data_IF_033654158538
#
_entry.id   IF_033654158538
#
_cell.length_a   1.000
_cell.length_b   1.000
_cell.length_c   1.000
_cell.angle_alpha   90.00
_cell.angle_beta   90.00
_cell.angle_gamma   90.00
#
_symmetry.space_group_name_H-M   'P 1'
#
loop_
_entity.id
_entity.type
_entity.pdbx_description
1 polymer ?
#
# COMPACT_ATOMS: atom_id res chain seq x y z
N UNK A 1 -39.84 -64.99 -33.11
CA UNK A 1 -38.92 -63.74 -32.11
C UNK A 1 -37.93 -63.36 -32.96
N UNK A 2 -36.93 -64.13 -33.79
CA UNK A 2 -36.01 -63.53 -34.47
C UNK A 2 -36.28 -62.18 -35.62
N UNK A 3 -37.28 -62.06 -35.86
CA UNK A 3 -37.55 -61.09 -36.66
C UNK A 3 -37.83 -59.26 -35.77
N UNK A 4 -38.39 -59.45 -34.62
CA UNK A 4 -38.59 -57.97 -33.45
C UNK A 4 -37.00 -57.99 -33.00
N UNK A 5 -36.26 -58.65 -32.97
CA UNK A 5 -34.89 -58.69 -32.75
C UNK A 5 -34.06 -57.46 -33.92
N UNK A 6 -34.18 -58.44 -35.23
CA UNK A 6 -33.86 -57.54 -36.04
C UNK A 6 -34.35 -56.00 -36.54
N UNK A 7 -35.58 -55.66 -36.25
CA UNK A 7 -35.85 -54.30 -36.53
C UNK A 7 -35.46 -53.52 -34.89
N UNK A 8 -35.13 -54.08 -33.99
CA UNK A 8 -34.82 -53.26 -32.96
C UNK A 8 -33.26 -53.04 -32.85
N UNK A 9 -32.75 -54.07 -33.26
CA UNK A 9 -31.26 -53.84 -33.78
C UNK A 9 -30.77 -53.17 -34.91
N UNK A 10 -31.71 -52.83 -35.75
CA UNK A 10 -31.50 -51.88 -36.74
C UNK A 10 -31.84 -51.00 -36.89
N UNK A 11 -32.81 -50.07 -35.71
CA UNK A 11 -32.86 -48.83 -35.33
C UNK A 11 -31.81 -48.13 -33.96
N UNK A 12 -31.54 -48.77 -32.91
CA UNK A 12 -30.70 -49.17 -32.25
C UNK A 12 -29.11 -48.27 -32.09
N UNK A 13 -28.90 -49.36 -33.10
CA UNK A 13 -27.33 -49.00 -34.32
C UNK A 13 -26.89 -47.87 -34.25
N UNK A 14 -28.04 -46.95 -35.06
CA UNK A 14 -27.74 -45.73 -35.65
C UNK A 14 -27.85 -44.92 -34.46
N UNK A 15 -28.86 -44.86 -33.62
CA UNK A 15 -29.00 -43.87 -32.60
C UNK A 15 -27.91 -43.85 -31.61
N UNK A 16 -27.12 -45.40 -31.56
CA UNK A 16 -26.13 -45.18 -30.68
C UNK A 16 -24.81 -44.47 -30.99
N UNK A 17 -24.50 -44.55 -32.55
CA UNK A 17 -23.70 -43.76 -32.92
C UNK A 17 -23.89 -42.88 -33.35
N UNK A 18 -25.07 -41.56 -33.45
CA UNK A 18 -25.71 -40.05 -33.61
C UNK A 18 -25.13 -39.86 -32.17
N UNK A 19 -25.72 -40.22 -30.79
CA UNK A 19 -25.68 -39.72 -29.85
C UNK A 19 -24.11 -40.31 -29.21
N UNK A 20 -23.48 -41.29 -29.57
CA UNK A 20 -21.87 -41.85 -28.98
C UNK A 20 -21.35 -40.13 -30.18
N UNK A 21 -21.44 -40.01 -30.93
CA UNK A 21 -20.68 -39.10 -31.49
C UNK A 21 -21.03 -37.64 -30.94
N UNK A 22 -22.32 -37.11 -31.31
CA UNK A 22 -22.71 -35.91 -30.04
C UNK A 22 -21.94 -36.14 -29.18
N UNK A 23 -22.07 -36.56 -28.00
CA UNK A 23 -21.70 -36.63 -26.80
C UNK A 23 -19.91 -36.64 -26.77
N UNK A 24 -19.25 -37.00 -27.60
CA UNK A 24 -18.08 -36.83 -28.15
C UNK A 24 -17.66 -35.59 -28.21
N UNK A 25 -18.32 -35.35 -29.56
CA UNK A 25 -17.88 -34.05 -29.56
C UNK A 25 -18.06 -33.09 -29.01
N UNK A 26 -18.98 -32.81 -27.87
CA UNK A 26 -19.68 -32.19 -27.20
C UNK A 26 -18.45 -32.28 -25.63
N UNK A 27 -18.14 -33.23 -25.62
CA UNK A 27 -16.75 -33.41 -24.57
C UNK A 27 -15.22 -33.12 -25.21
N UNK A 28 -15.06 -33.51 -26.40
CA UNK A 28 -13.72 -32.87 -26.83
C UNK A 28 -13.93 -31.19 -27.12
N UNK A 29 -15.29 -30.66 -27.36
CA UNK A 29 -15.63 -29.43 -27.15
C UNK A 29 -15.05 -28.98 -26.17
N UNK A 30 -15.81 -28.96 -25.13
CA UNK A 30 -15.44 -28.85 -23.61
C UNK A 30 -14.03 -29.00 -22.98
N UNK A 31 -13.32 -30.46 -23.67
CA UNK A 31 -12.38 -30.04 -23.26
C UNK A 31 -11.22 -29.19 -24.23
N UNK A 32 -11.15 -28.98 -25.01
CA UNK A 32 -10.79 -27.89 -26.09
C UNK A 32 -10.78 -26.52 -25.24
N UNK A 33 -11.90 -26.17 -25.14
CA UNK A 33 -12.40 -25.20 -24.45
C UNK A 33 -11.75 -25.23 -23.21
N UNK A 34 -11.67 -25.85 -22.16
CA UNK A 34 -10.69 -26.00 -20.75
C UNK A 34 -9.21 -25.70 -21.08
N UNK A 35 -8.81 -26.65 -21.94
CA UNK A 35 -7.16 -26.27 -22.75
C UNK A 35 -7.10 -25.15 -22.78
N UNK A 36 -7.78 -24.53 -23.95
CA UNK A 36 -7.57 -22.87 -24.56
C UNK A 36 -7.79 -21.85 -23.43
N UNK A 37 -8.44 -22.07 -22.79
CA UNK A 37 -8.71 -21.22 -21.59
C UNK A 37 -7.83 -21.87 -20.29
N UNK A 38 -6.82 -22.62 -20.68
CA UNK A 38 -5.29 -23.00 -19.48
C UNK A 38 -4.25 -22.89 -20.64
N UNK A 39 -3.85 -22.43 -21.69
CA UNK A 39 -3.10 -22.43 -22.64
C UNK A 39 -2.37 -21.07 -22.21
N UNK A 40 -0.66 -21.42 -22.35
CA UNK A 40 0.26 -20.30 -21.65
C UNK A 40 -0.20 -19.40 -22.30
N UNK A 41 -0.64 -19.34 -24.08
CA UNK A 41 -0.31 -17.66 -24.58
C UNK A 41 -1.45 -17.01 -23.94
N UNK A 42 -2.83 -18.11 -23.52
CA UNK A 42 -4.10 -17.07 -23.42
C UNK A 42 -3.66 -16.32 -21.91
N UNK A 43 -2.23 -17.31 -21.15
CA UNK A 43 -1.73 -16.35 -19.81
C UNK A 43 -1.53 -15.84 -19.82
N UNK A 44 -0.61 -15.14 -20.98
CA UNK A 44 0.02 -14.06 -20.92
C UNK A 44 -0.02 -13.17 -21.97
N UNK A 45 -1.37 -13.44 -22.60
CA UNK A 45 -2.07 -12.26 -23.18
C UNK A 45 -3.27 -11.54 -21.90
N UNK A 46 -3.85 -12.34 -21.01
CA UNK A 46 -4.29 -12.06 -20.01
C UNK A 46 -3.59 -11.03 -18.92
N UNK A 47 -1.81 -11.81 -18.48
CA UNK A 47 -1.16 -10.68 -18.09
C UNK A 47 -0.29 -9.50 -18.49
N UNK A 48 -0.91 -9.34 -20.05
CA UNK A 48 -0.25 -7.94 -20.63
C UNK A 48 -1.85 -7.45 -20.34
N UNK A 49 -2.63 -7.62 -20.71
CA UNK A 49 -3.91 -6.78 -20.12
C UNK A 49 -4.38 -6.25 -18.89
N UNK A 50 -3.79 -7.69 -17.93
CA UNK A 50 -4.05 -6.64 -16.22
C UNK A 50 -2.73 -5.61 -16.26
N UNK A 51 -1.60 -5.63 -16.77
CA UNK A 51 -0.46 -5.08 -16.79
C UNK A 51 -1.12 -3.49 -17.15
N UNK A 52 -1.36 -3.35 -18.33
CA UNK A 52 -1.94 -2.42 -18.93
C UNK A 52 -3.43 -1.88 -18.41
N UNK A 53 -4.04 -2.58 -17.58
CA UNK A 53 -5.02 -2.17 -16.77
C UNK A 53 -5.12 -1.46 -15.07
N UNK A 54 -3.38 -1.77 -14.77
CA UNK A 54 -2.62 -1.86 -13.87
C UNK A 54 -1.81 -0.20 -13.84
N UNK A 55 -1.78 0.16 -15.26
CA UNK A 55 -0.63 0.94 -15.77
C UNK A 55 -1.71 2.14 -15.73
N UNK A 56 -3.09 1.77 -16.18
CA UNK A 56 -4.55 3.31 -16.04
C UNK A 56 -4.47 3.23 -14.88
N UNK A 57 -4.56 2.36 -13.98
CA UNK A 57 -4.91 2.97 -12.31
C UNK A 57 -4.07 3.86 -11.81
N UNK A 58 -2.39 3.57 -12.15
CA UNK A 58 -1.55 4.43 -11.63
C UNK A 58 -1.85 5.91 -11.94
N UNK A 59 -2.28 6.20 -13.31
CA UNK A 59 -2.18 7.25 -14.39
C UNK A 59 -3.67 7.79 -13.40
N UNK A 60 -4.56 7.05 -13.05
CA UNK A 60 -5.53 7.69 -12.75
C UNK A 60 -5.68 7.79 -10.94
N UNK A 61 -4.70 7.21 -10.14
CA UNK A 61 -4.33 7.86 -9.39
C UNK A 61 -3.73 9.05 -9.02
N UNK A 62 -2.43 9.16 -9.90
CA UNK A 62 -1.85 10.15 -10.27
C UNK A 62 -2.64 11.32 -10.17
N UNK A 63 -3.75 11.11 -11.16
CA UNK A 63 -4.82 12.24 -11.69
C UNK A 63 -5.34 12.92 -10.75
N UNK A 64 -5.53 11.79 -9.52
CA UNK A 64 -6.80 12.17 -8.13
C UNK A 64 -5.70 12.76 -7.16
N UNK A 65 -4.31 12.51 -6.83
CA UNK A 65 -3.54 13.14 -6.56
C UNK A 65 -3.45 14.93 -6.96
N UNK A 66 -3.23 15.22 -8.37
CA UNK A 66 -3.15 16.95 -8.58
C UNK A 66 -4.80 17.21 -8.46
N UNK A 67 -5.96 16.33 -8.79
CA UNK A 67 -7.48 17.29 -8.56
C UNK A 67 -7.40 17.05 -6.90
N UNK A 68 -7.31 16.22 -5.72
CA UNK A 68 -6.97 16.59 -4.13
C UNK A 68 -6.33 18.13 -4.01
N UNK A 69 -5.17 18.41 -4.87
CA UNK A 69 -4.49 19.23 -4.65
C UNK A 69 -5.04 20.57 -5.30
N UNK A 70 -5.55 20.67 -6.30
CA UNK A 70 -6.67 21.44 -7.07
C UNK A 70 -7.98 22.35 -5.58
N UNK A 71 -8.10 20.91 -5.61
CA UNK A 71 -9.51 20.92 -4.54
C UNK A 71 -9.01 21.83 -3.00
N UNK A 72 -7.97 21.69 -2.87
CA UNK A 72 -6.89 22.21 -1.06
C UNK A 72 -6.94 23.71 -1.91
N UNK A 73 -6.39 23.88 -3.01
CA UNK A 73 -5.79 25.15 -3.11
C UNK A 73 -7.22 25.89 -2.91
N UNK A 74 -8.15 25.59 -4.00
CA UNK A 74 -9.46 26.17 -4.73
C UNK A 74 -9.92 26.36 -3.24
N UNK A 75 -9.92 25.29 -1.99
CA UNK A 75 -10.50 25.69 -0.49
C UNK A 75 -10.13 26.89 0.04
N UNK A 76 -8.48 27.15 0.13
CA UNK A 76 -7.93 27.91 0.62
C UNK A 76 -7.60 28.97 0.16
N UNK A 77 -8.19 29.16 -1.21
CA UNK A 77 -8.00 30.38 -2.19
C UNK A 77 -9.54 31.22 -1.85
N UNK A 78 -10.28 30.62 -1.64
CA UNK A 78 -11.62 31.18 -1.59
C UNK A 78 -12.19 31.31 -0.28
N UNK A 79 -11.87 31.03 0.94
CA UNK A 79 -12.23 31.09 2.32
C UNK A 79 -13.35 30.16 2.61
N UNK A 80 -13.07 29.04 1.72
CA UNK A 80 -14.85 28.33 1.65
C UNK A 80 -14.24 26.92 1.27
N UNK A 81 -15.33 26.07 0.13
CA UNK A 81 -15.37 25.11 -0.04
C UNK A 81 -14.84 25.15 -1.20
N UNK A 82 -14.17 24.39 -2.19
CA UNK A 82 -13.60 23.75 -3.73
C UNK A 82 -15.23 23.88 -4.31
N UNK A 83 -14.67 24.09 -5.62
CA UNK A 83 -15.80 24.19 -7.03
C UNK A 83 -16.75 22.65 -6.65
N UNK A 84 -18.21 22.84 -6.91
CA UNK A 84 -18.89 21.64 -6.42
C UNK A 84 -18.21 20.80 -7.68
N UNK A 85 -18.25 20.76 -9.32
CA UNK A 85 -17.62 19.79 -10.07
C UNK A 85 -16.20 19.23 -9.53
N UNK A 86 -15.52 19.94 -9.17
CA UNK A 86 -14.00 19.14 -8.62
C UNK A 86 -14.28 18.43 -7.45
N UNK A 87 -15.25 19.01 -6.14
CA UNK A 87 -15.29 17.69 -5.52
C UNK A 87 -16.27 16.86 -5.51
N UNK A 88 -16.85 16.60 -6.70
CA UNK A 88 -18.02 15.65 -6.91
C UNK A 88 -17.18 15.13 -8.22
N UNK A 89 -16.26 15.69 -8.95
CA UNK A 89 -15.04 14.16 -9.77
C UNK A 89 -14.06 13.86 -8.73
N UNK A 90 -13.35 14.33 -7.99
CA UNK A 90 -12.69 13.77 -6.55
C UNK A 90 -13.67 12.77 -6.19
N UNK A 91 -14.55 12.94 -5.30
CA UNK A 91 -15.15 11.57 -4.71
C UNK A 91 -15.22 11.13 -5.83
N UNK A 92 -15.78 10.52 -7.02
CA UNK A 92 -16.36 9.90 -7.91
C UNK A 92 -14.91 9.06 -8.24
N UNK A 93 -14.15 9.80 -8.65
CA UNK A 93 -12.47 9.32 -8.87
C UNK A 93 -11.76 8.55 -7.80
N UNK A 94 -11.58 9.12 -6.43
CA UNK A 94 -11.24 8.05 -5.45
C UNK A 94 -12.52 6.84 -5.43
N UNK A 95 -13.57 6.89 -5.39
CA UNK A 95 -14.35 5.47 -5.29
C UNK A 95 -14.15 4.83 -6.50
N UNK A 96 -13.87 5.18 -7.57
CA UNK A 96 -13.85 4.40 -8.92
C UNK A 96 -12.20 3.99 -8.88
N UNK A 97 -11.11 4.62 -8.20
CA UNK A 97 -9.56 3.85 -8.13
C UNK A 97 -9.75 3.04 -7.26
N UNK A 98 -10.31 3.35 -6.07
CA UNK A 98 -10.12 2.00 -4.79
C UNK A 98 -11.21 0.85 -5.17
N UNK A 99 -12.28 1.17 -6.08
CA UNK A 99 -12.74 -0.38 -6.44
C UNK A 99 -12.40 -0.82 -7.18
N UNK A 100 -11.02 -0.10 -8.24
CA UNK A 100 -10.33 -0.79 -9.38
C UNK A 100 -9.27 -1.27 -9.08
N UNK A 101 -8.69 -0.82 -7.77
CA UNK A 101 -7.12 -1.59 -7.18
C UNK A 101 -7.68 -2.81 -6.40
N UNK A 102 -9.03 -2.93 -5.68
CA UNK A 102 -9.53 -4.32 -5.27
C UNK A 102 -9.81 -4.92 -6.83
N UNK A 103 -10.83 -4.68 -7.27
CA UNK A 103 -10.59 -5.33 -8.53
C UNK A 103 -9.54 -5.70 -9.22
N UNK A 104 -8.43 -5.02 -9.76
CA UNK A 104 -6.73 -5.26 -9.64
C UNK A 104 -6.50 -6.81 -9.00
N UNK A 105 -6.16 -6.60 -7.42
CA UNK A 105 -6.33 -7.25 -6.75
C UNK A 105 -6.79 -8.86 -7.22
N UNK A 106 -8.10 -8.64 -7.12
CA UNK A 106 -8.90 -9.73 -6.99
C UNK A 106 -8.23 -10.72 -8.31
N UNK A 107 -8.30 -10.12 -9.99
CA UNK A 107 -7.35 -10.75 -10.78
C UNK A 107 -6.15 -10.96 -10.83
N UNK A 108 -5.07 -10.44 -10.01
CA UNK A 108 -3.83 -10.73 -9.91
C UNK A 108 -3.37 -12.04 -8.76
N UNK A 109 -4.73 -12.67 -8.19
CA UNK A 109 -4.52 -13.99 -7.75
C UNK A 109 -4.21 -15.00 -8.47
N UNK A 110 -3.28 -15.95 -7.89
CA UNK A 110 -3.09 -17.10 -8.76
C UNK A 110 -4.06 -18.25 -9.31
N UNK A 111 -5.25 -18.08 -8.60
CA UNK A 111 -6.32 -18.72 -8.73
C UNK A 111 -7.51 -18.11 -10.10
N UNK A 112 -7.14 -16.81 -10.69
CA UNK A 112 -8.23 -16.35 -11.51
C UNK A 112 -7.27 -16.98 -12.56
N UNK A 113 -9.04 -17.19 -13.53
CA UNK A 113 -8.66 -17.15 -14.64
C UNK A 113 -8.14 -16.36 -15.74
N UNK A 114 -7.77 -16.72 -17.42
CA UNK A 114 -7.42 -15.65 -17.98
C UNK A 114 -8.36 -15.35 -18.60
N UNK A 115 -9.75 -15.85 -18.31
CA UNK A 115 -11.04 -15.34 -18.74
C UNK A 115 -11.69 -13.91 -18.13
N UNK A 116 -11.65 -14.22 -16.76
CA UNK A 116 -11.76 -13.32 -15.59
C UNK A 116 -10.35 -12.15 -15.20
N UNK A 117 -9.22 -12.38 -15.37
CA UNK A 117 -8.33 -11.54 -16.18
C UNK A 117 -8.31 -10.28 -16.62
N UNK A 118 -9.11 -10.94 -18.23
CA UNK A 118 -9.24 -9.90 -19.41
C UNK A 118 -10.61 -9.25 -19.02
N UNK A 119 -11.88 -9.89 -18.55
CA UNK A 119 -12.79 -9.26 -17.97
C UNK A 119 -13.12 -8.18 -17.07
N UNK A 120 -11.92 -8.28 -16.09
CA UNK A 120 -11.64 -7.53 -15.08
C UNK A 120 -10.83 -6.49 -15.43
N UNK A 121 -10.03 -6.44 -16.08
CA UNK A 121 -8.60 -5.66 -16.79
C UNK A 121 -9.66 -4.69 -17.90
N UNK A 122 -10.26 -5.37 -18.56
CA UNK A 122 -11.57 -4.24 -19.22
C UNK A 122 -12.17 -3.41 -18.46
N UNK A 123 -13.19 -3.80 -17.32
CA UNK A 123 -13.98 -2.61 -16.70
C UNK A 123 -12.89 -1.76 -16.03
N UNK A 124 -11.56 -2.32 -15.57
CA UNK A 124 -10.74 -1.60 -14.92
C UNK A 124 -10.38 0.02 -15.66
N UNK A 125 -9.78 -0.77 -17.15
CA UNK A 125 -10.09 0.52 -17.98
C UNK A 125 -11.05 1.46 -18.25
N UNK A 126 -11.97 1.07 -18.84
CA UNK A 126 -13.55 1.56 -19.18
C UNK A 126 -13.77 2.39 -17.77
N UNK A 127 -14.16 2.24 -16.26
CA UNK A 127 -14.08 2.90 -15.07
C UNK A 127 -13.21 3.73 -14.81
N UNK A 128 -11.83 3.27 -15.15
CA UNK A 128 -10.63 4.56 -14.80
C UNK A 128 -10.53 5.62 -16.13
N UNK A 129 -11.67 5.15 -17.24
CA UNK A 129 -11.05 6.37 -18.64
C UNK A 129 -11.76 7.18 -18.23
N UNK A 130 -13.14 6.50 -18.01
CA UNK A 130 -14.42 7.17 -17.60
C UNK A 130 -14.11 8.65 -16.66
N UNK A 131 -13.94 8.11 -15.73
CA UNK A 131 -13.32 8.61 -13.77
C UNK A 131 -11.61 9.84 -14.90
N UNK A 132 -11.19 9.57 -15.51
CA UNK A 132 -10.02 10.32 -16.25
C UNK A 132 -10.48 11.28 -17.12
N UNK A 133 -11.46 11.51 -17.47
CA UNK A 133 -12.68 12.40 -18.57
C UNK A 133 -13.10 13.30 -17.69
N UNK A 134 -13.74 12.57 -16.87
CA UNK A 134 -14.65 13.71 -15.53
C UNK A 134 -13.43 14.32 -15.14
N UNK A 135 -12.35 14.05 -14.13
CA UNK A 135 -11.49 15.11 -14.12
C UNK A 135 -11.01 15.97 -14.74
N UNK A 136 -10.92 15.71 -16.52
CA UNK A 136 -10.08 16.67 -17.20
C UNK A 136 -11.73 17.78 -17.21
N UNK A 137 -12.66 17.38 -17.18
CA UNK A 137 -13.35 18.53 -17.40
C UNK A 137 -14.15 19.05 -16.21
N UNK A 138 -13.67 18.58 -14.95
CA UNK A 138 -13.48 19.36 -13.77
C UNK A 138 -12.57 20.48 -14.04
N UNK A 139 -11.61 20.06 -14.13
CA UNK A 139 -10.23 20.99 -14.28
C UNK A 139 -10.52 22.25 -15.07
N UNK A 140 -10.89 22.05 -16.21
CA UNK A 140 -11.29 22.55 -17.26
C UNK A 140 -12.22 23.72 -17.33
N UNK A 141 -13.19 23.56 -16.84
CA UNK A 141 -14.24 24.57 -15.84
C UNK A 141 -13.60 25.03 -14.57
N UNK A 142 -13.13 24.54 -14.08
CA UNK A 142 -12.14 25.55 -13.03
C UNK A 142 -11.55 26.87 -13.46
N UNK A 143 -10.57 26.34 -14.55
CA UNK A 143 -9.52 26.73 -15.14
C UNK A 143 -10.45 28.17 -15.35
N UNK A 144 -11.45 27.85 -16.23
CA UNK A 144 -12.64 28.54 -16.85
C UNK A 144 -12.71 29.76 -16.07
N UNK A 145 -13.23 29.24 -14.75
CA UNK A 145 -13.81 29.73 -13.54
C UNK A 145 -13.08 30.83 -13.14
N UNK A 146 -11.64 30.26 -13.20
CA UNK A 146 -10.20 30.92 -12.29
C UNK A 146 -10.20 32.22 -13.12
N UNK A 147 -10.46 31.90 -14.56
CA UNK A 147 -9.65 33.10 -15.02
C UNK A 147 -10.99 33.99 -15.36
N UNK A 148 -12.01 34.24 -14.71
CA UNK A 148 -12.89 34.70 -14.22
C UNK A 148 -13.09 35.66 -13.20
N UNK A 149 -11.95 35.04 -12.00
CA UNK A 149 -12.86 35.22 -10.78
C UNK A 149 -11.72 35.31 -10.07
N UNK A 150 -10.14 35.47 -10.76
CA UNK A 150 -9.11 35.33 -9.66
C UNK A 150 -7.99 36.05 -10.64
N UNK A 151 -6.86 37.40 -9.36
CA UNK A 151 -5.65 37.20 -10.32
C UNK A 151 -4.59 36.65 -9.83
N UNK A 152 -3.52 36.93 -10.74
CA UNK A 152 -2.08 36.75 -10.05
C UNK A 152 -1.64 36.95 -9.00
N UNK A 153 -1.92 38.29 -8.69
CA UNK A 153 -1.37 38.46 -7.86
C UNK A 153 -2.20 38.13 -6.11
N UNK A 154 -3.09 37.77 -6.32
CA UNK A 154 -4.24 36.94 -5.51
C UNK A 154 -3.61 35.80 -5.28
N UNK A 155 -3.20 35.13 -6.59
CA UNK A 155 -2.98 33.74 -6.04
C UNK A 155 -1.47 33.33 -5.44
N UNK A 156 -0.37 34.46 -6.05
CA UNK A 156 1.15 34.54 -5.36
C UNK A 156 0.70 35.22 -4.37
N UNK A 157 0.24 35.90 -3.39
CA UNK A 157 -0.17 35.96 -2.18
C UNK A 157 -0.78 35.23 -1.10
N UNK A 158 -1.54 33.99 -1.83
CA UNK A 158 -2.40 33.32 -0.95
C UNK A 158 -0.90 32.00 -0.85
N UNK A 159 -0.01 31.51 -1.98
CA UNK A 159 0.85 31.02 -2.01
C UNK A 159 1.92 31.10 -1.29
N UNK A 160 2.28 32.34 -0.98
CA UNK A 160 3.15 33.04 -0.07
C UNK A 160 2.88 32.52 1.41
N UNK A 161 1.57 32.64 1.37
CA UNK A 161 1.32 32.86 2.93
C UNK A 161 1.12 31.09 3.79
N UNK A 162 0.88 30.18 2.57
CA UNK A 162 0.84 28.78 3.01
C UNK A 162 2.58 28.14 2.82
N UNK A 163 3.39 28.97 2.07
CA UNK A 163 4.67 28.68 2.65
C UNK A 163 5.51 29.08 3.55
N UNK A 164 4.91 30.23 4.58
CA UNK A 164 5.48 30.78 5.53
C UNK A 164 5.01 29.76 6.64
N UNK A 165 3.47 29.75 6.72
CA UNK A 165 3.05 28.71 7.56
C UNK A 165 3.38 26.92 7.75
N UNK A 166 4.20 26.17 6.24
CA UNK A 166 4.71 25.51 5.91
C UNK A 166 6.06 25.61 6.79
N UNK A 167 6.95 26.48 6.63
CA UNK A 167 7.87 27.08 6.98
C UNK A 167 8.22 27.03 8.75
N UNK A 168 7.06 27.54 9.30
CA UNK A 168 6.52 28.01 10.10
C UNK A 168 6.33 26.26 11.09
N UNK A 169 5.62 25.61 10.72
CA UNK A 169 4.99 24.26 11.24
C UNK A 169 6.06 23.43 11.10
N UNK A 170 7.23 23.16 10.06
CA UNK A 170 8.41 22.51 9.89
C UNK A 170 9.31 22.41 10.97
N UNK A 171 9.84 24.38 11.08
CA UNK A 171 10.48 24.66 12.24
C UNK A 171 12.35 24.16 11.62
N UNK A 172 13.36 24.30 12.44
CA UNK A 172 14.35 23.20 12.06
C UNK A 172 14.66 22.33 12.11
N UNK A 173 14.70 21.63 11.35
CA UNK A 173 15.26 19.91 11.13
C UNK A 173 16.31 19.63 12.27
N UNK A 174 17.32 20.26 11.67
CA UNK A 174 18.73 19.85 12.50
C UNK A 174 18.93 19.35 13.64
N UNK A 175 18.37 19.88 14.67
CA UNK A 175 18.23 19.72 16.33
C UNK A 175 17.74 18.33 16.05
N UNK A 176 16.35 18.03 15.59
CA UNK A 176 16.09 16.89 15.07
C UNK A 176 17.31 15.66 14.82
N UNK A 177 17.80 15.63 13.84
CA UNK A 177 18.79 15.02 13.02
C UNK A 177 19.91 15.09 14.41
N UNK A 178 20.22 15.93 14.75
CA UNK A 178 21.68 15.47 15.42
C UNK A 178 20.99 14.76 16.60
N UNK A 179 19.91 15.05 17.55
CA UNK A 179 19.61 14.27 18.57
C UNK A 179 19.50 12.64 17.82
N UNK A 180 18.31 12.31 16.97
CA UNK A 180 18.50 11.16 16.23
C UNK A 180 20.07 10.30 16.12
N UNK A 181 20.99 11.54 15.50
CA UNK A 181 22.48 11.09 15.44
C UNK A 181 23.52 10.43 16.63
N UNK A 182 23.02 11.41 17.31
CA UNK A 182 23.71 11.26 19.06
C UNK A 182 23.19 9.78 19.63
N UNK A 183 21.98 9.41 18.76
CA UNK A 183 21.28 8.68 20.14
C UNK A 183 21.59 6.71 19.31
N UNK A 184 21.12 6.85 17.83
CA UNK A 184 20.86 5.79 17.03
C UNK A 184 21.69 6.12 15.95
N UNK A 185 21.84 4.57 15.13
CA UNK A 185 22.66 4.19 14.15
C UNK A 185 22.20 4.91 13.23
N UNK A 186 22.90 5.24 11.99
CA UNK A 186 23.05 5.90 10.64
C UNK A 186 21.71 5.12 9.82
N UNK A 187 21.05 3.95 9.40
CA UNK A 187 20.39 3.29 8.67
C UNK A 187 19.03 3.17 10.09
N UNK A 188 19.55 3.55 11.03
CA UNK A 188 17.44 4.00 11.51
C UNK A 188 17.16 5.46 11.47
N UNK A 189 17.91 6.01 11.28
CA UNK A 189 17.51 7.92 11.04
C UNK A 189 17.64 8.30 9.62
N UNK A 190 18.37 7.47 8.46
CA UNK A 190 18.91 8.05 6.89
C UNK A 190 17.67 8.16 6.16
N UNK A 191 16.40 7.80 6.45
CA UNK A 191 15.54 8.03 5.99
C UNK A 191 14.84 9.69 6.14
N UNK A 192 14.61 10.09 7.96
CA UNK A 192 14.37 10.69 8.04
C UNK A 192 15.13 12.08 7.58
N UNK A 193 16.46 11.69 7.57
CA UNK A 193 17.55 12.71 6.78
C UNK A 193 17.19 13.11 5.87
N UNK A 194 16.86 12.14 4.79
CA UNK A 194 16.36 12.68 3.79
C UNK A 194 15.23 13.29 3.39
N UNK A 195 14.09 13.09 3.76
CA UNK A 195 13.25 13.36 4.00
C UNK A 195 12.82 15.38 4.27
N UNK A 196 13.80 15.69 5.86
CA UNK A 196 14.07 16.49 6.01
C UNK A 196 14.99 17.34 5.15
N UNK A 197 15.69 16.96 4.70
CA UNK A 197 16.95 17.43 3.72
C UNK A 197 15.73 17.84 2.27
N UNK A 198 15.19 16.82 2.00
CA UNK A 198 14.11 17.10 0.86
C UNK A 198 12.93 18.08 1.17
N UNK A 199 12.45 18.23 2.23
CA UNK A 199 11.45 19.04 2.76
C UNK A 199 11.97 20.54 2.81
N UNK A 200 13.33 21.10 3.00
CA UNK A 200 13.79 22.23 2.88
C UNK A 200 13.94 22.21 1.31
N UNK A 201 14.60 21.50 0.89
CA UNK A 201 14.91 22.33 -0.80
C UNK A 201 14.10 21.85 -1.38
N UNK A 202 12.67 21.37 -1.28
CA UNK A 202 11.76 22.06 -1.66
C UNK A 202 10.87 23.28 -1.67
N UNK A 203 10.69 23.57 -0.03
CA UNK A 203 10.51 24.55 0.04
C UNK A 203 11.75 26.33 0.14
N UNK A 204 12.64 25.99 -0.73
CA UNK A 204 13.70 26.78 -1.11
C UNK A 204 13.28 26.67 -2.61
N UNK A 205 12.72 25.80 -3.37
CA UNK A 205 12.26 25.54 -4.52
C UNK A 205 11.00 26.34 -5.17
N UNK A 206 10.08 26.64 -3.87
CA UNK A 206 9.28 27.29 -4.12
C UNK A 206 9.02 28.56 -3.84
N UNK A 207 10.30 29.14 -2.89
CA UNK A 207 10.27 30.21 -2.82
C UNK A 207 10.91 30.92 -4.19
N UNK A 208 12.10 30.65 -4.81
CA UNK A 208 12.68 31.13 -6.02
C UNK A 208 11.35 31.46 -7.17
N UNK A 209 10.66 29.87 -6.97
CA UNK A 209 9.51 30.27 -8.31
C UNK A 209 8.51 31.29 -7.77
N UNK A 210 8.32 31.46 -6.24
CA UNK A 210 7.24 32.42 -6.06
C UNK A 210 8.03 34.18 -6.50
N UNK A 211 9.30 34.02 -6.24
CA UNK A 211 9.91 35.59 -6.50
C UNK A 211 9.83 35.82 -8.10
N UNK A 212 10.05 34.25 -8.98
CA UNK A 212 10.03 34.92 -10.05
C UNK A 212 8.79 35.09 -10.80
N UNK A 213 7.78 34.20 -10.40
CA UNK A 213 5.96 35.10 -10.34
C UNK A 213 5.62 36.40 -9.57
N UNK A 214 6.25 37.07 -8.84
CA UNK A 214 5.89 38.42 -8.20
C UNK A 214 6.21 38.94 -9.57
N UNK A 215 8.00 39.36 -9.93
CA UNK A 215 8.57 40.01 -11.11
C UNK A 215 7.54 39.97 -12.53
N UNK A 216 6.88 38.66 -12.45
CA UNK A 216 6.24 38.36 -13.80
C UNK A 216 4.54 39.18 -13.53
N UNK A 217 4.06 39.05 -12.45
CA UNK A 217 3.33 39.53 -11.99
C UNK A 217 2.97 41.25 -12.18
N UNK A 218 4.09 41.85 -12.44
CA UNK A 218 4.18 43.06 -13.00
C UNK A 218 4.20 43.69 -14.34
N UNK A 219 5.10 42.10 -14.76
CA UNK A 219 5.25 42.33 -16.71
C UNK A 219 3.70 41.38 -17.36
N UNK A 220 2.82 41.78 -18.23
CA UNK A 220 1.92 41.46 -18.38
C UNK A 220 2.63 40.72 -19.84
N UNK A 221 3.51 40.69 -19.99
CA UNK A 221 4.21 40.09 -21.03
C UNK A 221 4.90 38.54 -20.30
N UNK A 222 5.31 38.18 -19.44
CA UNK A 222 5.46 36.93 -18.99
C UNK A 222 4.07 36.43 -17.80
N UNK A 223 4.50 34.70 -17.94
CA UNK A 223 3.47 34.15 -17.19
C UNK A 223 3.60 34.02 -15.92
N UNK A 224 3.10 34.97 -15.23
CA UNK A 224 2.99 34.22 -13.66
C UNK A 224 2.67 32.95 -13.43
N UNK A 225 1.59 32.65 -14.11
CA UNK A 225 0.63 31.75 -13.78
C UNK A 225 1.29 30.11 -13.76
N UNK A 226 2.37 30.01 -14.47
CA UNK A 226 3.38 28.97 -14.48
C UNK A 226 4.26 28.96 -13.58
N UNK A 227 5.02 29.69 -13.11
CA UNK A 227 5.80 29.96 -11.93
C UNK A 227 4.70 29.88 -10.61
N UNK A 228 4.16 30.21 -10.40
CA UNK A 228 2.98 29.98 -9.27
C UNK A 228 2.41 28.19 -9.22
N UNK A 229 2.24 27.62 -10.44
CA UNK A 229 1.96 26.47 -10.56
C UNK A 229 3.24 25.85 -10.25
N UNK A 230 4.53 26.18 -10.91
CA UNK A 230 5.61 25.39 -10.08
C UNK A 230 6.09 25.52 -8.68
N UNK A 231 5.90 27.11 -7.72
CA UNK A 231 5.95 26.80 -6.66
C UNK A 231 4.68 25.63 -5.51
N UNK A 232 3.89 25.45 -6.24
CA UNK A 232 2.52 24.87 -5.42
C UNK A 232 3.16 23.67 -5.80
N UNK A 233 3.74 22.90 -6.59
CA UNK A 233 4.11 21.87 -6.68
C UNK A 233 5.38 21.11 -5.49
N UNK A 234 6.40 22.39 -6.13
CA UNK A 234 7.27 22.44 -4.77
C UNK A 234 6.90 22.42 -3.18
N UNK A 235 5.79 23.08 -2.87
CA UNK A 235 5.54 23.45 -1.79
C UNK A 235 4.65 22.07 -1.33
N UNK A 236 4.05 21.54 -2.01
CA UNK A 236 3.26 19.91 -1.30
C UNK A 236 4.25 18.94 -1.80
N UNK A 237 5.58 18.84 -2.53
CA UNK A 237 6.93 18.00 -2.05
C UNK A 237 7.20 18.35 -0.72
N UNK A 238 7.31 19.30 -0.09
CA UNK A 238 7.82 20.03 0.98
C UNK A 238 6.74 19.67 2.22
N UNK A 239 5.90 20.11 1.91
CA UNK A 239 4.68 19.56 2.93
C UNK A 239 4.86 17.54 2.99
N UNK A 240 4.78 17.36 1.76
CA UNK A 240 4.89 15.83 2.25
C UNK A 240 6.05 15.40 3.15
N UNK A 241 6.99 15.46 1.98
CA UNK A 241 8.48 15.38 3.20
C UNK A 241 8.99 15.57 4.42
N UNK A 242 8.01 16.94 4.85
CA UNK A 242 7.92 17.14 6.18
C UNK A 242 7.23 16.33 7.04
N UNK A 243 6.51 16.00 6.40
CA UNK A 243 4.93 14.81 7.71
C UNK A 243 6.21 13.44 7.61
N UNK A 244 6.92 13.51 6.21
CA UNK A 244 7.68 12.05 6.59
C UNK A 244 8.32 12.25 7.12
N UNK A 245 9.24 13.29 7.51
CA UNK A 245 10.08 13.15 8.27
C UNK A 245 9.30 13.42 10.10
N UNK A 246 8.47 13.78 9.97
CA UNK A 246 7.99 13.93 11.27
C UNK A 246 7.47 12.77 12.24
N UNK A 247 6.87 11.61 10.76
CA UNK A 247 6.45 10.23 11.21
C UNK A 247 7.70 9.38 11.78
N UNK A 248 8.41 9.25 10.46
CA UNK A 248 10.26 8.93 10.81
C UNK A 248 10.32 9.24 12.60
N UNK A 249 10.55 10.18 12.95
CA UNK A 249 11.07 10.71 14.35
C UNK A 249 10.12 10.06 14.99
N UNK A 250 8.92 10.32 14.77
CA UNK A 250 8.07 9.70 15.93
C UNK A 250 7.83 8.29 16.16
N UNK A 251 8.15 7.33 15.29
CA UNK A 251 8.29 6.29 14.65
C UNK A 251 9.55 5.48 15.85
N UNK A 252 10.82 6.36 15.56
CA UNK A 252 11.71 6.33 16.15
C UNK A 252 12.04 6.19 17.77
N UNK A 253 11.59 7.19 18.23
CA UNK A 253 11.21 7.54 19.38
C UNK A 253 10.46 6.61 20.39
N UNK A 254 9.05 6.33 19.65
CA UNK A 254 8.39 5.33 20.33
C UNK A 254 8.82 4.33 19.94
N UNK A 255 9.46 3.89 19.25
CA UNK A 255 10.27 2.41 19.39
C UNK A 255 11.50 2.28 20.56
N UNK A 256 11.94 2.94 20.29
CA UNK A 256 13.09 3.16 21.75
C UNK A 256 12.74 3.52 23.01
N UNK A 257 11.49 3.89 23.25
CA UNK A 257 10.45 4.33 24.48
C UNK A 257 10.25 2.56 24.72
N UNK A 258 9.75 1.92 23.55
CA UNK A 258 8.71 0.66 23.82
C UNK A 258 9.90 -0.69 23.81
N UNK A 259 11.12 -0.39 23.52
CA UNK A 259 11.89 -2.00 23.51
C UNK A 259 12.21 -2.45 24.70
N UNK A 260 12.39 -2.39 25.65
CA UNK A 260 12.16 -2.69 27.06
C UNK A 260 11.30 -4.14 27.26
N UNK A 261 10.51 -2.81 27.09
CA UNK A 261 8.75 -3.59 27.22
C UNK A 261 8.79 -5.03 26.33
N UNK A 262 8.64 -4.60 24.80
CA UNK A 262 8.97 -5.94 24.07
C UNK A 262 9.79 -6.79 24.26
N UNK A 263 11.25 -6.75 25.06
CA UNK A 263 12.31 -7.65 25.59
C UNK A 263 11.58 -8.83 26.53
N UNK A 264 11.31 -8.05 27.53
CA UNK A 264 10.22 -8.25 28.39
C UNK A 264 8.73 -9.06 28.48
N UNK A 265 7.91 -9.18 27.50
CA UNK A 265 6.71 -9.30 26.95
C UNK A 265 7.01 -10.59 26.30
N UNK A 266 8.57 -10.80 25.00
CA UNK A 266 8.27 -11.96 24.17
C UNK A 266 9.88 -13.00 25.46
N UNK A 267 10.49 -12.75 26.20
CA UNK A 267 10.92 -13.59 27.46
C UNK A 267 9.82 -14.11 28.48
N UNK A 268 8.94 -13.37 28.65
CA UNK A 268 7.89 -13.87 29.52
C UNK A 268 6.85 -14.49 28.29
N UNK A 269 6.43 -14.45 27.35
CA UNK A 269 5.84 -15.27 26.31
C UNK A 269 6.61 -17.00 26.34
N UNK A 270 8.24 -16.71 26.03
CA UNK A 270 8.51 -18.06 26.24
C UNK A 270 8.79 -18.71 27.41
N UNK A 271 8.86 -18.05 28.54
CA UNK A 271 8.32 -18.73 29.80
C UNK A 271 7.25 -19.23 29.72
N UNK A 272 6.08 -18.66 29.33
CA UNK A 272 4.88 -19.43 29.29
C UNK A 272 4.74 -20.87 28.33
N UNK A 273 5.89 -20.47 27.10
CA UNK A 273 5.98 -21.56 25.82
C UNK A 273 6.49 -22.55 26.98
N UNK A 274 7.38 -22.76 27.51
CA UNK A 274 8.21 -23.63 28.17
C UNK A 274 7.41 -24.23 29.10
N UNK A 275 6.07 -23.62 29.85
CA UNK A 275 5.27 -24.05 30.98
C UNK A 275 4.29 -24.85 30.08
N UNK A 276 4.15 -25.21 29.05
CA UNK A 276 2.94 -25.09 27.86
C UNK A 276 3.34 -26.37 27.60
N UNK A 277 4.79 -27.05 27.54
CA UNK A 277 5.05 -28.19 27.27
C UNK A 277 4.89 -29.37 28.00
N UNK A 278 4.34 -29.43 29.29
CA UNK A 278 3.97 -31.01 29.79
C UNK A 278 2.48 -30.97 29.20
N UNK A 279 1.67 -30.26 28.71
CA UNK A 279 0.25 -30.30 27.58
C UNK A 279 0.25 -30.81 25.97
N UNK A 280 1.91 -31.26 26.04
CA UNK A 280 1.96 -31.47 24.11
C UNK A 280 2.27 -32.98 24.32
N UNK A 281 2.29 -33.86 22.97
CA UNK A 281 2.96 -34.67 22.91
C UNK A 281 4.41 -34.64 22.78
N UNK A 282 5.47 -35.86 23.07
CA UNK A 282 7.14 -35.69 23.10
C UNK A 282 7.63 -34.89 21.99
N UNK A 283 7.35 -35.33 20.56
CA UNK A 283 7.95 -34.76 19.97
C UNK A 283 7.22 -33.00 19.37
N UNK A 284 6.29 -32.80 19.97
CA UNK A 284 5.85 -31.53 19.83
C UNK A 284 6.56 -30.30 21.00
N UNK A 285 6.44 -30.99 21.96
CA UNK A 285 7.19 -30.60 23.61
C UNK A 285 8.85 -30.43 23.00
N UNK A 286 9.58 -31.09 22.41
CA UNK A 286 10.89 -31.35 21.86
C UNK A 286 10.99 -29.87 20.90
N UNK A 287 10.34 -30.08 19.81
CA UNK A 287 10.41 -29.03 18.78
C UNK A 287 9.88 -27.64 19.28
N UNK A 288 8.92 -27.22 20.46
CA UNK A 288 8.91 -26.26 21.00
C UNK A 288 10.06 -25.73 21.59
N UNK A 289 10.69 -27.12 22.58
CA UNK A 289 11.53 -26.59 22.99
C UNK A 289 12.90 -26.27 22.13
N UNK A 290 13.63 -26.72 21.08
CA UNK A 290 14.22 -26.32 20.00
C UNK A 290 13.83 -24.84 19.65
N UNK A 291 12.83 -24.64 19.42
CA UNK A 291 12.50 -23.42 18.92
C UNK A 291 12.43 -22.51 20.33
N UNK A 292 12.60 -22.63 21.18
CA UNK A 292 12.28 -21.57 22.38
C UNK A 292 13.38 -21.38 22.57
N UNK A 293 14.87 -22.74 22.48
CA UNK A 293 16.41 -21.87 22.87
C UNK A 293 16.38 -20.98 21.42
N UNK A 294 16.47 -21.38 20.02
CA UNK A 294 16.93 -20.68 19.42
C UNK A 294 16.20 -19.50 19.10
N UNK A 295 14.97 -19.15 19.44
CA UNK A 295 14.87 -17.74 19.54
C UNK A 295 15.71 -17.00 20.96
N UNK A 296 15.49 -17.82 21.99
CA UNK A 296 16.51 -16.96 23.25
C UNK A 296 17.60 -16.55 22.49
N UNK A 297 18.59 -16.83 21.86
CA UNK A 297 19.53 -17.24 21.50
C UNK A 297 19.61 -15.72 20.62
N UNK A 298 18.67 -15.98 19.51
CA UNK A 298 18.25 -14.54 18.54
C UNK A 298 18.12 -13.42 19.66
N UNK A 299 17.25 -13.48 20.71
CA UNK A 299 16.96 -12.67 21.42
C UNK A 299 18.10 -11.59 21.98
N UNK A 300 18.86 -12.04 22.71
CA UNK A 300 19.86 -12.08 23.37
C UNK A 300 21.34 -11.32 22.29
N UNK A 301 21.39 -12.19 21.41
CA UNK A 301 22.19 -11.32 19.91
C UNK A 301 21.39 -9.80 19.51
N UNK A 302 19.92 -9.97 19.22
CA UNK A 302 19.37 -8.50 19.30
C UNK A 302 19.81 -7.57 20.12
N UNK A 303 19.69 -8.35 21.74
CA UNK A 303 19.42 -7.00 22.82
C UNK A 303 20.43 -6.45 22.45
N UNK A 304 21.78 -6.54 22.39
CA UNK A 304 23.00 -5.96 22.18
C UNK A 304 23.03 -4.43 21.05
N UNK A 305 22.41 -4.32 20.46
CA UNK A 305 22.63 -3.53 18.99
C UNK A 305 21.22 -2.77 19.17
N UNK A 306 19.98 -3.65 20.10
CA UNK A 306 18.70 -3.04 19.76
C UNK A 306 18.74 -1.47 20.47
N UNK A 307 18.94 -0.87 21.55
CA UNK A 307 19.41 0.49 21.78
C UNK A 307 19.74 1.66 21.05
N UNK A 308 20.52 1.25 19.77
CA UNK A 308 20.96 1.75 19.24
C UNK A 308 19.97 1.73 17.20
N UNK A 309 18.68 0.82 16.99
CA UNK A 309 18.31 0.42 16.26
C UNK A 309 17.19 -0.38 16.29
N UNK A 310 16.11 0.56 16.98
CA UNK A 310 14.90 0.71 18.07
C UNK A 310 13.53 -0.06 16.82
N UNK A 311 13.55 0.55 15.70
CA UNK A 311 12.87 -0.02 14.84
C UNK A 311 12.59 -1.41 13.88
N UNK A 312 14.48 -1.33 13.64
CA UNK A 312 14.72 -2.34 13.32
C UNK A 312 14.48 -3.34 14.49
N UNK A 313 14.66 -3.27 15.73
CA UNK A 313 14.65 -4.42 16.60
C UNK A 313 13.23 -4.66 17.06
N UNK A 314 12.19 -4.02 17.09
CA UNK A 314 10.61 -3.75 17.31
C UNK A 314 10.71 -4.96 16.01
N UNK A 315 10.72 -4.88 14.61
CA UNK A 315 10.19 -5.34 13.99
C UNK A 315 10.89 -6.45 13.82
N UNK A 316 12.19 -7.42 14.65
CA UNK A 316 12.74 -8.44 14.14
C UNK A 316 11.77 -9.23 16.24
N UNK A 317 11.57 -8.44 17.01
CA UNK A 317 11.10 -9.16 18.09
C UNK A 317 9.96 -9.67 17.60
N UNK A 318 8.90 -8.75 17.15
CA UNK A 318 7.79 -8.89 16.21
C UNK A 318 7.83 -10.47 15.06
N UNK A 319 8.32 -10.59 14.72
CA UNK A 319 9.01 -11.93 13.75
C UNK A 319 9.11 -12.99 14.62
N UNK A 320 10.23 -12.75 15.83
CA UNK A 320 10.58 -14.18 16.76
C UNK A 320 8.92 -14.09 17.55
N UNK A 321 8.34 -13.54 18.08
CA UNK A 321 6.78 -13.34 18.63
C UNK A 321 6.00 -14.67 17.82
N UNK A 322 5.99 -14.08 16.53
CA UNK A 322 5.17 -14.79 15.20
C UNK A 322 5.74 -16.40 14.95
N UNK A 323 7.36 -16.70 14.92
CA UNK A 323 7.72 -17.88 15.37
C UNK A 323 6.99 -18.74 16.86
N UNK A 324 7.56 -18.15 17.68
CA UNK A 324 7.05 -18.71 18.85
C UNK A 324 5.33 -18.82 18.99
N UNK A 325 4.65 -18.38 18.65
CA UNK A 325 3.59 -18.28 18.13
C UNK A 325 2.83 -19.74 17.31
N UNK A 326 3.49 -19.71 16.05
CA UNK A 326 3.45 -20.66 14.91
C UNK A 326 4.30 -22.20 15.76
N UNK A 327 5.14 -22.06 16.41
CA UNK A 327 5.74 -23.08 17.56
C UNK A 327 4.92 -23.67 17.98
N UNK A 328 3.77 -22.82 19.10
CA UNK A 328 2.73 -23.58 19.67
C UNK A 328 1.77 -23.86 19.21
N UNK A 329 1.62 -23.51 18.26
CA UNK A 329 -0.15 -24.03 17.26
C UNK A 329 -1.01 -24.16 18.18
N UNK A 330 -1.82 -24.96 17.82
CA UNK A 330 -3.15 -25.18 18.76
C UNK A 330 -2.76 -25.71 19.65
N UNK A 331 -1.72 -25.82 21.12
CA UNK A 331 -1.47 -25.96 22.13
C UNK A 331 -2.31 -25.23 22.89
N UNK A 332 -2.63 -23.97 22.78
CA UNK A 332 -3.38 -22.70 23.26
C UNK A 332 -4.55 -22.87 23.59
N UNK A 333 -4.61 -23.01 24.97
CA UNK A 333 -5.78 -22.70 25.97
C UNK A 333 -6.74 -21.45 24.55
N UNK A 334 -8.07 -20.99 24.57
CA UNK A 334 -8.66 -19.76 24.12
C UNK A 334 -8.59 -18.38 25.25
N UNK A 335 -8.28 -18.79 26.38
CA UNK A 335 -7.51 -17.83 26.99
C UNK A 335 -6.31 -17.79 26.84
N UNK A 336 -5.49 -18.33 26.80
CA UNK A 336 -4.04 -18.27 26.32
C UNK A 336 -4.10 -17.64 25.32
N UNK A 337 -4.32 -18.07 23.97
CA UNK A 337 -4.84 -17.11 22.62
C UNK A 337 -4.94 -15.56 22.67
N UNK A 338 -5.91 -15.23 23.82
CA UNK A 338 -6.30 -14.25 24.10
C UNK A 338 -5.26 -13.07 24.73
N UNK A 339 -4.41 -13.48 25.67
CA UNK A 339 -3.38 -13.33 26.50
C UNK A 339 -2.33 -13.13 25.64
N UNK A 340 -1.95 -14.09 24.72
CA UNK A 340 -1.10 -13.42 23.97
C UNK A 340 -1.12 -12.79 23.06
N UNK A 341 -2.57 -12.18 21.97
CA UNK A 341 -2.39 -11.24 21.20
C UNK A 341 -2.15 -10.19 21.94
N UNK A 342 -3.13 -10.24 23.15
CA UNK A 342 -3.29 -9.04 24.09
C UNK A 342 -1.30 -8.27 24.52
N UNK A 343 -0.56 -9.25 24.56
CA UNK A 343 0.87 -8.69 24.45
C UNK A 343 1.43 -8.69 23.69
N UNK A 344 1.22 -8.96 22.43
CA UNK A 344 2.08 -8.99 20.82
C UNK A 344 1.64 -7.74 20.18
N UNK A 345 0.13 -7.52 20.32
CA UNK A 345 -0.56 -6.68 19.26
C UNK A 345 -0.12 -5.10 19.32
N UNK A 346 0.75 -4.80 20.63
CA UNK A 346 1.53 -3.07 20.72
C UNK A 346 3.10 -3.57 19.55
N UNK A 347 3.43 -4.32 20.00
CA UNK A 347 5.11 -4.32 19.22
C UNK A 347 4.33 -4.51 17.63
N UNK A 348 3.78 -5.76 17.37
CA UNK A 348 2.97 -6.22 15.78
C UNK A 348 2.83 -4.82 15.48
N UNK A 349 1.80 -3.99 15.99
CA UNK A 349 1.25 -2.37 15.46
C UNK A 349 2.54 -1.62 15.17
N UNK A 350 3.22 -1.40 15.96
CA UNK A 350 4.34 -0.54 15.75
C UNK A 350 6.02 -1.02 14.11
N UNK A 351 5.82 -2.31 14.53
CA UNK A 351 6.42 -3.50 13.16
C UNK A 351 5.46 -2.83 11.62
N UNK A 352 4.23 -3.34 12.28
CA UNK A 352 3.32 -3.35 10.76
C UNK A 352 3.95 -1.76 10.33
N UNK A 353 3.48 -0.86 11.30
CA UNK A 353 3.41 0.96 10.92
C UNK A 353 4.82 1.08 9.93
N UNK A 354 5.90 0.52 10.91
CA UNK A 354 7.14 0.77 10.33
C UNK A 354 7.33 0.38 9.04
N UNK A 355 6.93 -0.83 8.46
CA UNK A 355 6.33 -1.40 7.30
C UNK A 355 6.13 -0.97 6.34
N UNK A 356 4.90 -0.11 6.61
CA UNK A 356 3.78 0.37 5.76
C UNK A 356 5.16 1.88 5.49
N UNK A 357 5.37 2.29 6.15
CA UNK A 357 5.92 4.04 6.07
C UNK A 357 7.41 3.63 4.89
N UNK A 358 8.00 2.39 5.26
CA UNK A 358 8.96 2.60 4.61
C UNK A 358 8.72 2.03 3.37
N UNK A 359 7.60 0.61 3.08
CA UNK A 359 6.87 1.03 1.57
C UNK A 359 6.14 2.11 0.76
N UNK A 360 5.72 3.08 1.73
CA UNK A 360 5.13 4.19 1.13
C UNK A 360 6.15 5.01 0.28
N UNK A 361 7.21 5.37 1.14
CA UNK A 361 8.41 6.16 1.27
C UNK A 361 9.15 5.61 -0.61
N UNK A 362 8.92 3.86 -0.57
CA UNK A 362 10.21 3.60 -1.42
C UNK A 362 8.86 4.05 -3.01
N UNK A 363 7.31 3.80 -2.51
CA UNK A 363 6.42 3.94 -3.74
C UNK A 363 5.80 5.12 -3.93
N UNK A 364 5.98 6.24 -3.09
CA UNK A 364 6.24 7.21 -3.70
C UNK A 364 7.24 8.39 -4.22
N UNK A 365 8.77 7.60 -4.28
CA UNK A 365 9.93 7.82 -4.67
C UNK A 365 10.07 7.30 -6.42
N UNK A 366 9.48 6.26 -6.66
CA UNK A 366 9.59 5.43 -7.50
C UNK A 366 7.91 5.48 -8.28
N UNK A 367 7.92 5.68 -9.78
CA UNK A 367 6.18 5.38 -10.19
C UNK A 367 6.15 3.82 -9.88
N UNK A 368 6.08 3.61 -9.01
CA UNK A 368 5.98 2.13 -8.58
C UNK A 368 4.80 1.51 -9.31
N UNK A 369 4.84 -0.04 -9.70
CA UNK A 369 3.56 -0.78 -10.58
C UNK A 369 2.54 -0.21 -9.55
N UNK A 370 1.44 -0.87 -10.57
CA UNK A 370 0.09 -1.13 -9.91
C UNK A 370 0.29 -2.14 -8.94
N UNK A 371 1.32 -3.55 -9.19
CA UNK A 371 0.98 -4.25 -8.22
C UNK A 371 1.99 -3.82 -6.63
N UNK A 372 2.65 -3.28 -7.20
CA UNK A 372 3.32 -2.49 -5.42
C UNK A 372 1.92 -1.73 -4.68
N UNK A 373 2.02 -0.74 -5.44
CA UNK A 373 0.35 0.44 -5.05
C UNK A 373 -0.44 -0.75 -4.70
N UNK A 374 -1.03 -1.52 -5.19
CA UNK A 374 -1.80 -2.89 -4.84
C UNK A 374 -1.78 -2.98 -3.51
N UNK A 375 -0.43 -3.41 -3.31
CA UNK A 375 0.10 -4.30 -2.18
C UNK A 375 0.15 -3.50 -1.01
N UNK A 376 0.40 -2.06 -1.16
CA UNK A 376 0.97 -0.98 -0.10
C UNK A 376 -0.84 -0.32 0.22
N UNK A 377 -1.88 -0.71 -0.34
CA UNK A 377 -3.41 -0.50 -0.47
C UNK A 377 -3.48 -1.23 0.46
N UNK A 378 -3.62 -2.05 0.38
CA UNK A 378 -3.60 -3.68 1.17
C UNK A 378 -3.24 -3.49 2.30
N UNK A 379 -1.95 -3.36 2.51
CA UNK A 379 -1.46 -3.10 4.02
C UNK A 379 -1.83 -1.91 4.70
N UNK A 380 -2.37 -0.90 3.89
CA UNK A 380 -2.99 0.13 4.86
C UNK A 380 -4.27 -0.34 5.47
N UNK A 381 -5.06 -1.04 4.33
CA UNK A 381 -5.92 -1.09 5.03
C UNK A 381 -6.05 -2.56 6.05
N UNK A 382 -5.20 -3.36 6.15
CA UNK A 382 -5.20 -4.62 6.97
C UNK A 382 -4.68 -3.74 8.32
N UNK A 383 -3.84 -2.49 8.33
CA UNK A 383 -3.45 -2.14 9.25
C UNK A 383 -4.49 -1.17 9.86
N UNK A 384 -5.20 -0.38 9.27
CA UNK A 384 -6.55 0.01 9.40
C UNK A 384 -7.39 -0.81 10.42
N UNK A 385 -7.70 -1.83 9.54
CA UNK A 385 -8.36 -2.49 10.94
C UNK A 385 -8.15 -3.45 11.46
N UNK A 386 -6.48 -3.88 12.06
CA UNK A 386 -6.12 -3.70 13.11
C UNK A 386 -5.73 -2.80 14.08
N UNK A 387 -6.05 -1.52 14.08
CA UNK A 387 -6.29 -0.61 14.91
C UNK A 387 -7.61 -0.45 15.01
N UNK A 388 -9.09 -1.29 14.32
CA UNK A 388 -10.02 -0.59 14.21
C UNK A 388 -10.74 -1.56 15.08
N UNK A 389 -10.00 -3.00 15.15
CA UNK A 389 -10.49 -4.34 15.91
C UNK A 389 -10.59 -4.16 17.56
N UNK A 390 -11.81 -4.66 17.97
CA UNK A 390 -12.11 -4.42 19.38
C UNK A 390 -11.45 -5.90 19.72
N UNK A 391 -11.42 -6.75 19.03
CA UNK A 391 -10.58 -8.45 19.59
C UNK A 391 -8.77 -8.25 19.21
N UNK A 392 -8.23 -8.45 20.27
CA UNK A 392 -7.09 -8.56 19.97
C UNK A 392 -6.56 -9.58 19.13
N UNK A 393 -7.09 -10.66 19.00
CA UNK A 393 -7.14 -12.15 17.92
C UNK A 393 -7.03 -11.39 16.91
N UNK A 394 -8.26 -10.80 16.05
CA UNK A 394 -8.41 -10.56 14.94
C UNK A 394 -7.39 -9.35 14.25
N UNK A 395 -7.09 -8.51 15.58
CA UNK A 395 -6.10 -7.00 15.43
C UNK A 395 -5.05 -7.52 15.20
N UNK A 396 -4.44 -8.31 15.84
CA UNK A 396 -2.87 -9.44 15.49
C UNK A 396 -2.91 -9.82 14.34
N UNK A 397 -3.96 -10.72 13.84
CA UNK A 397 -3.73 -10.83 12.59
C UNK A 397 -3.88 -10.39 11.41
N UNK A 398 -5.05 -9.44 11.69
CA UNK A 398 -4.43 -7.68 10.50
C UNK A 398 -3.21 -7.11 10.51
N UNK A 399 -2.85 -6.78 11.64
CA UNK A 399 -1.73 -6.30 12.26
C UNK A 399 -0.58 -7.10 11.17
N UNK A 400 -0.16 -8.44 11.40
CA UNK A 400 0.76 -9.42 10.91
C UNK A 400 0.27 -9.48 8.93
N UNK A 401 -0.64 -9.56 8.48
CA UNK A 401 -1.15 -9.49 7.27
C UNK A 401 -0.93 -8.04 6.40
N UNK A 402 -1.08 -6.43 7.43
CA UNK A 402 -0.27 -5.44 6.98
C UNK A 402 1.26 -5.67 6.73
N UNK A 403 1.76 -5.85 8.31
CA UNK A 403 3.52 -6.18 8.04
C UNK A 403 3.75 -6.76 6.62
N UNK A 404 3.46 -7.95 6.34
CA UNK A 404 3.34 -8.79 5.12
C UNK A 404 3.62 -8.44 3.95
N UNK A 405 2.14 -7.69 3.50
CA UNK A 405 1.66 -6.91 2.63
C UNK A 405 3.02 -5.61 2.38
N UNK A 406 3.21 -5.00 3.11
CA UNK A 406 3.81 -3.60 2.83
C UNK A 406 5.19 -4.19 2.85
N UNK A 407 6.12 -5.77 3.17
CA UNK A 407 7.09 -6.00 3.03
C UNK A 407 7.27 -6.25 1.08
N UNK A 408 5.69 -7.09 0.78
CA UNK A 408 5.83 -7.18 -0.51
C UNK A 408 5.82 -6.37 -1.33
N UNK A 409 5.14 -4.85 -1.12
CA UNK A 409 5.16 -3.86 -1.59
C UNK A 409 5.89 -3.35 -1.78
N UNK A 410 7.13 -3.18 -0.79
CA UNK A 410 8.61 -2.74 -1.13
C UNK A 410 9.04 -3.69 -1.65
N UNK A 411 9.26 -5.04 -1.88
CA UNK A 411 10.05 -5.72 -2.61
C UNK A 411 9.74 -5.40 -3.86
N UNK A 412 8.37 -5.02 -4.07
CA UNK A 412 8.23 -5.28 -5.69
C UNK A 412 8.88 -3.94 -5.91
N UNK A 413 8.53 -2.43 -5.60
CA UNK A 413 8.82 -1.44 -6.12
C UNK A 413 10.70 -1.43 -6.01
N UNK A 414 11.02 -2.23 -5.11
CA UNK A 414 12.79 -2.63 -4.81
C UNK A 414 13.10 -3.01 -6.03
N UNK A 415 12.37 -4.09 -6.83
CA UNK A 415 12.81 -4.86 -7.70
C UNK A 415 12.45 -4.19 -8.97
N UNK A 416 11.58 -3.49 -9.45
CA UNK A 416 10.91 -2.40 -10.08
C UNK A 416 12.23 -1.64 -10.69
N UNK A 417 12.83 -0.86 -9.82
CA UNK A 417 13.96 0.59 -9.41
C UNK A 417 15.39 -0.02 -10.05
N UNK A 418 15.38 -1.78 -9.59
CA UNK A 418 16.83 -2.38 -9.95
C UNK A 418 16.55 -2.77 -11.69
N UNK A 419 15.54 -3.28 -11.80
CA UNK A 419 15.63 -3.92 -13.19
C UNK A 419 14.53 -3.56 -14.10
N UNK A 420 13.94 -1.89 -13.93
CA UNK A 420 12.82 -1.21 -14.74
C UNK A 420 13.67 0.00 -15.58
N UNK A 421 14.93 0.09 -15.55
CA UNK A 421 15.35 0.80 -16.71
C UNK A 421 15.63 0.52 -17.91
#
# INVERSE_FOLDING_TARGET
MDDVAAEVVGWVIPAIVVFGVAALALAVTVWAIRRARRSPAARRRADQERLDAGAVLIRLDDAIAELELEVGLSGALYGGDAPASLRRARLTAQHTRDAGFDLYRAISLPTATPVEVRRGAKRIREQADKAAVAIRHARSDHVEWMGRHVTAGSQLASTRRRLDDLRASMGEPGPLLDQLAATFAEDEWRAASDAATNAVTEAAEAQVRLDAAAEAVEDPSRNALADIAAAERALRQAETDARAFEEAYRLITQASQALPGEFEATRTAMRQAVLSRSTLPPDDADRLADEVRAIEVELNTLERDAARRPTWAIDRIARLRDRLDLAMGDARTAQQRLRGARSALPGTLAAARNAVAMAEAVATHTHGSADARSRLRSAQRELANARASADPVTALDAARRAMREAEDAKALADYERLHGR
#
